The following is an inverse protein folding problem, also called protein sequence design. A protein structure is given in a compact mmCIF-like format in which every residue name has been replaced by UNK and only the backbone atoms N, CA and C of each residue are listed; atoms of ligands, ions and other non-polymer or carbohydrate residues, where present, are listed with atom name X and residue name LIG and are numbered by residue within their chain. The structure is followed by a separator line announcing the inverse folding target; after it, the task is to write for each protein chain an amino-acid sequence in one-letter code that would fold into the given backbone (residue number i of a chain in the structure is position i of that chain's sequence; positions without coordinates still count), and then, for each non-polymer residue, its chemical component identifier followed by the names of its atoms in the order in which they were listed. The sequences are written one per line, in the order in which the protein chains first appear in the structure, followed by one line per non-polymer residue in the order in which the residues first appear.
data_IF_403657143812
#
_entry.id   IF_403657143812
#
_cell.length_a   1.000
_cell.length_b   1.000
_cell.length_c   1.000
_cell.angle_alpha   90.00
_cell.angle_beta   90.00
_cell.angle_gamma   90.00
#
_symmetry.space_group_name_H-M   'P 1'
#
loop_
_entity.id
_entity.type
_entity.pdbx_description
1 polymer ?
#
# COMPACT_ATOMS: atom_id res chain seq x y z
N UNK A 1 20.20 41.92 7.61
CA UNK A 1 18.95 41.42 7.84
C UNK A 1 19.12 39.59 8.80
N UNK A 2 19.38 39.92 9.39
CA UNK A 2 19.45 38.49 11.03
C UNK A 2 19.18 37.05 10.21
N UNK A 3 20.13 37.08 10.56
CA UNK A 3 20.73 35.12 10.53
C UNK A 3 19.99 35.50 12.42
N UNK A 4 19.24 34.95 12.67
CA UNK A 4 18.59 34.21 13.99
C UNK A 4 17.18 33.56 14.45
N UNK A 5 17.62 31.89 13.97
CA UNK A 5 16.82 30.88 14.60
C UNK A 5 17.28 29.48 14.41
N UNK A 6 18.39 28.98 14.72
CA UNK A 6 18.83 27.94 15.22
C UNK A 6 18.54 27.64 16.48
N UNK A 7 17.53 27.13 17.11
CA UNK A 7 17.17 26.40 18.69
C UNK A 7 17.41 24.51 18.50
N UNK A 8 18.46 23.88 18.60
CA UNK A 8 18.83 23.31 19.67
C UNK A 8 18.34 22.73 20.16
N UNK A 9 17.69 21.60 19.87
CA UNK A 9 17.58 20.39 21.48
C UNK A 9 18.29 19.86 21.65
N UNK A 10 18.99 20.05 22.93
CA UNK A 10 19.73 19.82 23.78
C UNK A 10 19.25 18.60 24.83
N UNK A 11 18.98 17.54 24.11
CA UNK A 11 19.06 16.42 24.96
C UNK A 11 19.38 16.27 26.90
N UNK A 12 18.74 16.54 27.37
CA UNK A 12 18.81 16.35 28.79
C UNK A 12 19.12 14.77 29.20
N UNK A 13 20.05 14.01 29.75
CA UNK A 13 20.62 12.82 29.96
C UNK A 13 19.44 13.05 31.13
N UNK A 14 18.96 11.42 31.21
CA UNK A 14 17.75 10.68 32.00
C UNK A 14 18.71 10.02 33.21
N UNK A 15 18.79 11.20 34.32
CA UNK A 15 19.82 10.45 35.33
C UNK A 15 18.97 10.38 36.50
N UNK A 16 17.33 9.50 36.76
CA UNK A 16 16.89 8.90 37.74
C UNK A 16 16.35 7.72 37.64
N UNK A 17 17.51 6.66 37.50
CA UNK A 17 17.59 5.48 37.89
C UNK A 17 16.67 5.18 39.34
N UNK A 18 15.77 4.64 39.67
CA UNK A 18 15.15 4.70 40.83
C UNK A 18 16.17 3.65 42.12
N UNK A 19 16.69 3.84 43.09
CA UNK A 19 17.66 3.09 44.34
C UNK A 19 16.65 1.98 44.54
N UNK A 20 17.48 0.69 44.56
CA UNK A 20 16.82 -0.58 44.65
C UNK A 20 16.77 -0.59 46.56
N UNK A 21 15.37 -1.24 47.04
CA UNK A 21 15.05 -0.83 48.30
C UNK A 21 16.12 -2.05 49.17
N UNK A 22 16.61 -1.77 50.09
CA UNK A 22 17.72 -3.03 50.75
C UNK A 22 16.88 -3.57 51.38
N UNK A 23 17.40 -4.84 51.49
CA UNK A 23 17.04 -6.50 51.81
C UNK A 23 17.35 -6.01 53.48
N UNK A 24 15.40 -6.27 53.99
CA UNK A 24 15.77 -6.33 55.23
C UNK A 24 15.17 -7.95 55.88
N UNK A 25 16.73 -8.77 56.23
CA UNK A 25 16.69 -9.59 56.72
C UNK A 25 16.20 -9.87 57.82
N UNK A 26 15.09 -10.65 58.61
CA UNK A 26 14.48 -10.88 59.76
C UNK A 26 14.33 -12.24 59.34
N UNK A 27 15.35 -12.94 61.01
CA UNK A 27 15.03 -14.49 61.36
C UNK A 27 14.09 -15.01 61.82
N UNK A 28 13.68 -16.48 61.39
CA UNK A 28 13.28 -17.59 61.92
C UNK A 28 11.94 -17.95 62.10
N UNK A 29 11.04 -18.19 61.23
CA UNK A 29 10.40 -19.54 61.09
C UNK A 29 10.51 -20.17 60.36
N UNK A 30 10.92 -21.72 61.07
CA UNK A 30 11.17 -22.80 60.48
C UNK A 30 9.67 -23.26 60.17
N UNK A 31 9.05 -23.76 58.84
CA UNK A 31 8.08 -24.70 58.73
C UNK A 31 8.90 -25.44 58.16
N UNK A 32 8.00 -26.56 58.70
CA UNK A 32 8.34 -28.42 58.48
C UNK A 32 8.43 -28.18 56.47
N UNK A 33 9.28 -28.30 55.95
CA UNK A 33 9.40 -29.28 54.42
C UNK A 33 8.86 -30.39 54.59
N UNK A 34 7.51 -30.22 53.92
CA UNK A 34 7.63 -32.13 53.63
C UNK A 34 8.04 -32.12 52.67
N UNK A 35 9.27 -33.28 52.41
CA UNK A 35 10.16 -33.41 51.52
C UNK A 35 8.75 -34.80 50.51
N UNK A 36 8.14 -34.38 49.91
CA UNK A 36 7.39 -34.83 49.12
C UNK A 36 8.79 -35.30 47.83
N UNK A 37 9.35 -36.59 47.62
CA UNK A 37 9.99 -36.45 46.47
C UNK A 37 9.15 -36.04 45.00
N UNK A 38 9.61 -35.14 44.66
CA UNK A 38 9.29 -34.69 43.64
C UNK A 38 10.02 -35.22 42.34
N UNK A 39 8.55 -36.84 41.77
CA UNK A 39 9.08 -37.48 41.14
C UNK A 39 9.13 -36.82 39.66
N UNK A 40 9.59 -37.36 38.81
CA UNK A 40 10.23 -36.97 37.23
C UNK A 40 9.27 -36.55 36.31
N UNK A 41 7.89 -36.29 37.04
CA UNK A 41 7.38 -35.67 36.15
C UNK A 41 6.64 -33.97 36.16
N UNK A 42 7.58 -33.33 37.80
CA UNK A 42 7.40 -32.00 37.70
C UNK A 42 7.92 -31.15 36.88
N UNK A 43 9.38 -31.72 36.03
CA UNK A 43 9.86 -30.70 34.80
C UNK A 43 9.30 -31.17 33.62
N UNK A 44 8.10 -31.97 33.48
CA UNK A 44 7.29 -32.12 32.10
C UNK A 44 6.39 -30.98 32.12
N UNK A 45 6.05 -30.77 33.61
CA UNK A 45 4.69 -29.72 33.94
C UNK A 45 5.15 -28.67 33.61
N UNK A 46 6.22 -27.85 34.16
CA UNK A 46 7.04 -26.66 34.30
C UNK A 46 7.25 -26.50 32.34
N UNK A 47 8.16 -27.18 31.53
CA UNK A 47 7.83 -27.04 30.06
C UNK A 47 6.46 -27.13 29.37
N UNK A 48 5.31 -27.72 29.64
CA UNK A 48 4.05 -27.57 29.16
C UNK A 48 3.54 -26.61 29.33
N UNK A 49 3.59 -26.05 30.55
CA UNK A 49 3.06 -24.30 30.72
C UNK A 49 3.46 -23.38 30.42
N UNK A 50 5.27 -23.48 29.63
CA UNK A 50 5.45 -22.13 28.98
C UNK A 50 5.36 -22.50 27.32
N UNK A 51 4.75 -23.45 26.80
CA UNK A 51 4.39 -23.83 25.52
C UNK A 51 3.36 -23.27 25.48
N UNK A 52 2.43 -23.65 26.12
CA UNK A 52 0.47 -23.28 26.28
C UNK A 52 0.43 -21.45 26.73
N UNK A 53 1.63 -21.15 27.17
CA UNK A 53 1.23 -19.42 27.11
C UNK A 53 1.64 -18.95 26.15
N UNK A 54 2.94 -19.14 25.53
CA UNK A 54 3.24 -18.93 24.06
C UNK A 54 1.98 -18.93 23.06
N UNK A 55 1.20 -20.01 22.74
CA UNK A 55 0.51 -20.55 22.14
C UNK A 55 -1.25 -19.59 22.63
N UNK A 56 -1.27 -19.92 23.16
CA UNK A 56 -2.29 -18.25 23.88
C UNK A 56 -2.09 -17.40 23.82
N UNK A 57 -1.10 -16.82 23.95
CA UNK A 57 -0.26 -15.35 23.63
C UNK A 57 -0.69 -14.98 22.02
N UNK A 58 -0.31 -16.72 21.06
CA UNK A 58 -0.50 -16.35 19.81
C UNK A 58 -1.68 -16.25 18.86
N UNK A 59 -2.65 -17.08 20.04
CA UNK A 59 -4.39 -17.18 19.61
C UNK A 59 -4.89 -15.66 20.16
N UNK A 60 -4.70 -14.76 21.33
CA UNK A 60 -5.22 -13.50 21.75
C UNK A 60 -4.43 -12.60 20.54
N UNK A 61 -3.33 -12.90 20.51
CA UNK A 61 -3.11 -11.77 19.06
C UNK A 61 -3.74 -11.80 17.84
N UNK A 62 -3.44 -13.22 17.25
CA UNK A 62 -4.50 -13.44 15.69
C UNK A 62 -6.33 -12.82 16.17
N UNK A 63 -6.62 -13.34 17.45
CA UNK A 63 -7.97 -13.15 17.71
C UNK A 63 -8.56 -11.48 17.55
N UNK A 64 -7.04 -10.69 18.69
CA UNK A 64 -7.34 -9.49 18.42
C UNK A 64 -6.85 -9.13 16.99
N UNK A 65 -6.47 -9.57 16.23
CA UNK A 65 -6.29 -8.91 14.78
C UNK A 65 -7.32 -9.20 14.02
N UNK A 66 -8.26 -10.09 13.96
CA UNK A 66 -9.39 -11.02 12.92
C UNK A 66 -10.75 -10.24 14.01
N UNK A 67 -10.93 -10.04 15.49
CA UNK A 67 -12.53 -10.34 15.56
C UNK A 67 -13.11 -9.24 16.15
N UNK A 68 -11.75 -7.76 15.48
CA UNK A 68 -12.23 -6.14 15.89
C UNK A 68 -12.41 -5.25 14.53
N UNK A 69 -13.42 -5.15 13.68
CA UNK A 69 -13.37 -3.69 12.96
C UNK A 69 -12.81 -2.65 13.38
N UNK A 70 -11.86 -2.04 13.43
CA UNK A 70 -11.18 -0.56 13.26
C UNK A 70 -11.07 0.58 12.60
N UNK A 71 -11.98 1.56 12.84
CA UNK A 71 -11.19 2.63 11.98
C UNK A 71 -9.69 2.84 12.06
N UNK A 72 -9.44 2.98 10.52
CA UNK A 72 -8.03 3.70 10.57
C UNK A 72 -7.89 5.11 11.05
N UNK A 73 -7.08 5.26 12.15
CA UNK A 73 -7.27 7.03 12.57
C UNK A 73 -5.81 7.28 12.16
N UNK A 74 -4.93 7.00 11.33
CA UNK A 74 -4.31 7.62 10.54
C UNK A 74 -4.25 7.97 9.12
N UNK A 75 -5.29 7.84 8.71
CA UNK A 75 -5.77 8.28 7.25
C UNK A 75 -6.89 9.39 7.45
N UNK A 76 -7.22 10.25 6.64
CA UNK A 76 -8.11 11.14 6.09
C UNK A 76 -9.57 10.49 6.17
N UNK A 77 -9.57 9.13 5.09
CA UNK A 77 -10.59 8.35 5.17
C UNK A 77 -11.58 7.91 7.02
N UNK A 78 -10.62 7.01 7.25
CA UNK A 78 -11.21 6.89 8.80
C UNK A 78 -11.42 7.77 9.40
N UNK A 79 -11.06 9.64 9.52
CA UNK A 79 -11.80 10.41 10.27
C UNK A 79 -12.71 11.40 9.48
N UNK A 80 -12.87 10.96 8.37
CA UNK A 80 -14.53 11.31 6.92
C UNK A 80 -15.41 9.90 7.51
N UNK A 81 -14.78 8.98 8.64
CA UNK A 81 -16.51 8.00 8.35
C UNK A 81 -16.67 8.32 9.57
N UNK A 82 -15.60 8.36 11.01
CA UNK A 82 -16.15 8.07 12.58
C UNK A 82 -16.45 9.75 12.79
N UNK A 83 -16.38 11.03 12.29
CA UNK A 83 -16.31 12.69 12.86
C UNK A 83 -18.05 12.41 12.72
N UNK A 84 -18.59 12.04 11.66
CA UNK A 84 -19.90 12.24 11.78
C UNK A 84 -20.70 11.32 12.66
N UNK A 85 -20.15 10.32 12.23
CA UNK A 85 -20.65 9.39 13.96
C UNK A 85 -20.68 9.81 15.33
N UNK A 86 -19.82 10.67 15.63
CA UNK A 86 -19.07 11.16 16.52
C UNK A 86 -20.07 12.63 16.81
N UNK A 87 -20.39 13.25 15.76
CA UNK A 87 -21.10 14.21 16.02
C UNK A 87 -22.37 13.72 15.93
N UNK A 88 -23.15 12.88 15.01
CA UNK A 88 -24.26 12.26 15.44
C UNK A 88 -24.62 11.68 17.00
N UNK A 89 -23.46 11.32 17.57
CA UNK A 89 -23.88 10.90 18.87
C UNK A 89 -23.90 11.83 20.06
N UNK A 90 -23.21 13.08 19.77
CA UNK A 90 -22.91 14.24 20.42
C UNK A 90 -24.13 14.89 20.04
N UNK A 91 -25.34 14.55 19.59
CA UNK A 91 -26.22 15.60 18.92
C UNK A 91 -25.96 16.76 18.41
N UNK A 92 -24.98 16.36 16.99
CA UNK A 92 -24.34 17.35 16.54
C UNK A 92 -24.40 18.89 16.81
N UNK A 93 -23.85 18.76 18.20
CA UNK A 93 -23.19 20.17 18.24
C UNK A 93 -22.18 20.66 17.53
N UNK A 94 -22.08 22.43 17.33
CA UNK A 94 -21.45 22.71 16.50
C UNK A 94 -19.57 22.48 17.05
N UNK A 95 -19.00 22.14 17.82
CA UNK A 95 -17.41 21.84 17.52
C UNK A 95 -17.34 20.00 17.08
N UNK A 96 -18.25 19.22 17.24
CA UNK A 96 -18.64 17.90 16.42
C UNK A 96 -18.41 18.16 15.64
N UNK A 97 -19.64 19.00 14.72
CA UNK A 97 -19.91 18.98 13.55
C UNK A 97 -19.05 19.77 12.65
N UNK A 98 -18.39 20.40 13.57
CA UNK A 98 -17.03 21.41 12.45
C UNK A 98 -16.30 20.55 12.18
N UNK A 99 -15.75 20.05 13.45
CA UNK A 99 -15.21 18.58 13.05
C UNK A 99 -15.08 17.55 11.96
N UNK A 100 -16.64 16.77 11.95
CA UNK A 100 -16.88 16.58 11.19
C UNK A 100 -17.04 17.27 9.78
N UNK A 101 -17.34 18.05 9.38
CA UNK A 101 -17.37 18.74 7.99
C UNK A 101 -15.62 18.93 7.58
N UNK A 102 -14.78 19.61 8.32
CA UNK A 102 -13.48 19.36 8.09
C UNK A 102 -13.14 18.13 7.58
N UNK A 103 -13.36 16.69 8.33
CA UNK A 103 -12.92 15.70 8.04
C UNK A 103 -13.19 15.27 6.55
N UNK A 104 -14.44 16.09 5.98
CA UNK A 104 -15.06 15.63 4.67
C UNK A 104 -13.96 16.19 4.16
N UNK A 105 -14.02 17.64 4.23
CA UNK A 105 -13.44 18.31 3.26
C UNK A 105 -11.85 18.30 3.28
N UNK A 106 -11.29 17.62 3.98
CA UNK A 106 -9.66 16.86 4.03
C UNK A 106 -9.73 16.01 3.09
N UNK A 107 -11.00 14.86 3.27
CA UNK A 107 -10.99 13.83 2.18
C UNK A 107 -11.24 14.07 0.54
N UNK A 108 -12.05 15.17 0.85
CA UNK A 108 -12.42 15.69 -0.98
C UNK A 108 -11.01 16.18 -0.90
N UNK A 109 -10.22 16.88 -1.03
CA UNK A 109 -9.46 17.79 -0.84
C UNK A 109 -8.13 16.51 -1.27
N UNK A 110 -8.14 15.78 -0.26
CA UNK A 110 -7.13 14.71 -0.49
C UNK A 110 -7.06 13.73 -2.05
N UNK A 111 -8.51 13.63 -2.54
CA UNK A 111 -9.31 12.78 -3.46
C UNK A 111 -8.93 13.65 -5.01
N UNK A 112 -9.03 15.07 -4.45
CA UNK A 112 -8.99 15.81 -5.81
C UNK A 112 -7.36 15.82 -6.11
N UNK A 113 -6.55 15.65 -4.99
CA UNK A 113 -5.14 16.19 -4.99
C UNK A 113 -4.59 14.65 -5.67
N UNK A 114 -4.82 13.85 -5.03
CA UNK A 114 -4.19 12.13 -5.40
C UNK A 114 -4.56 11.95 -7.16
N UNK A 115 -6.57 12.29 -7.74
CA UNK A 115 -6.51 12.41 -8.78
C UNK A 115 -5.91 13.09 -9.59
N UNK A 116 -5.48 14.66 -9.36
CA UNK A 116 -4.90 15.38 -10.15
C UNK A 116 -3.62 15.02 -10.57
N UNK A 117 -2.46 14.89 -9.45
CA UNK A 117 -1.62 13.91 -9.39
C UNK A 117 -1.29 12.82 -10.62
N UNK A 118 -2.09 11.85 -10.17
CA UNK A 118 -2.26 10.93 -10.87
C UNK A 118 -2.89 10.97 -12.17
N UNK A 119 -3.66 11.94 -13.06
CA UNK A 119 -4.30 12.34 -14.31
C UNK A 119 -2.67 12.79 -14.71
N UNK A 120 -1.89 13.67 -14.22
CA UNK A 120 -0.68 14.20 -14.70
C UNK A 120 0.08 13.39 -15.16
N UNK A 121 0.33 11.98 -14.20
CA UNK A 121 1.15 11.06 -14.98
C UNK A 121 0.47 10.52 -15.89
N UNK A 122 -0.55 10.23 -16.01
CA UNK A 122 -1.45 9.57 -17.10
C UNK A 122 -1.57 10.50 -18.22
N UNK A 123 -1.46 11.49 -18.30
CA UNK A 123 -1.53 12.27 -19.15
C UNK A 123 -0.02 12.37 -20.32
N UNK A 124 1.01 12.48 -19.09
CA UNK A 124 2.34 12.28 -19.67
C UNK A 124 2.26 10.85 -20.59
N UNK A 125 1.95 9.95 -19.84
CA UNK A 125 2.17 8.11 -20.37
C UNK A 125 1.58 8.23 -21.86
N UNK A 126 0.07 8.29 -21.91
CA UNK A 126 -0.94 8.43 -22.64
C UNK A 126 -0.56 9.54 -23.69
N UNK A 127 -0.45 10.62 -23.78
CA UNK A 127 -0.38 11.31 -24.72
C UNK A 127 0.80 12.10 -24.92
N UNK A 128 1.54 12.80 -24.27
CA UNK A 128 3.15 13.45 -24.26
C UNK A 128 3.55 12.61 -24.20
N UNK A 129 4.27 11.43 -24.45
CA UNK A 129 5.14 10.60 -24.67
C UNK A 129 4.99 10.12 -26.38
N UNK A 130 3.55 9.77 -26.69
CA UNK A 130 3.52 9.60 -28.55
C UNK A 130 3.40 10.90 -28.73
N UNK A 131 3.74 12.04 -28.32
CA UNK A 131 4.14 13.24 -29.32
C UNK A 131 5.42 13.41 -29.67
N UNK A 132 6.05 12.64 -28.53
CA UNK A 132 7.87 12.21 -28.41
C UNK A 132 8.31 11.07 -29.14
N UNK A 133 6.89 10.73 -29.90
CA UNK A 133 7.23 9.12 -30.72
C UNK A 133 7.92 7.91 -29.98
N UNK A 134 7.71 8.08 -28.87
CA UNK A 134 8.23 7.14 -27.60
C UNK A 134 7.22 6.16 -28.23
N UNK A 135 8.09 5.01 -28.15
CA UNK A 135 7.65 3.72 -28.33
C UNK A 135 7.17 3.16 -26.71
N UNK A 136 6.26 1.92 -26.84
CA UNK A 136 6.13 1.48 -25.78
C UNK A 136 7.28 0.12 -25.11
N UNK A 137 7.84 -0.09 -24.44
CA UNK A 137 9.52 -0.93 -24.13
C UNK A 137 9.13 -2.49 -24.40
N UNK A 138 8.10 -2.85 -23.60
CA UNK A 138 7.71 -4.25 -24.13
C UNK A 138 9.10 -5.03 -23.89
N UNK A 139 9.63 -5.95 -24.30
CA UNK A 139 10.63 -6.58 -24.13
C UNK A 139 12.04 -6.68 -24.85
N UNK A 140 11.97 -5.25 -25.55
CA UNK A 140 13.21 -4.22 -26.14
C UNK A 140 14.19 -4.54 -25.23
N UNK A 141 14.90 -5.54 -25.38
CA UNK A 141 16.57 -5.79 -24.93
C UNK A 141 16.79 -6.62 -23.48
N UNK A 142 15.30 -6.84 -23.49
CA UNK A 142 15.14 -7.98 -22.16
C UNK A 142 16.56 -9.06 -22.30
N UNK A 143 16.61 -9.38 -23.37
CA UNK A 143 17.49 -10.94 -23.50
C UNK A 143 19.09 -10.31 -24.49
N UNK A 144 19.45 -9.08 -24.51
CA UNK A 144 20.27 -8.49 -24.85
C UNK A 144 21.67 -9.63 -24.53
N UNK A 145 22.01 -9.67 -23.53
CA UNK A 145 23.53 -10.60 -23.22
C UNK A 145 23.63 -11.86 -24.22
N UNK A 146 22.24 -12.09 -24.65
CA UNK A 146 22.59 -13.29 -25.81
C UNK A 146 22.49 -13.07 -27.43
N UNK A 147 22.73 -11.94 -27.37
CA UNK A 147 22.63 -11.20 -28.45
C UNK A 147 23.87 -11.24 -28.99
N UNK A 148 24.13 -12.10 -30.95
CA UNK A 148 23.57 -11.93 -31.89
C UNK A 148 22.75 -12.75 -32.23
N UNK A 149 22.90 -14.08 -31.33
CA UNK A 149 22.76 -15.64 -31.85
C UNK A 149 21.07 -15.85 -31.67
N UNK A 150 20.45 -15.02 -30.78
CA UNK A 150 19.22 -15.08 -30.66
C UNK A 150 17.77 -14.60 -31.54
N UNK A 151 16.52 -14.56 -31.73
CA UNK A 151 15.90 -14.51 -32.62
C UNK A 151 15.24 -13.33 -31.81
N UNK A 152 14.86 -12.62 -31.29
CA UNK A 152 14.85 -11.07 -30.89
C UNK A 152 16.08 -10.24 -30.75
N UNK A 153 16.80 -10.01 -31.24
CA UNK A 153 17.95 -9.14 -31.35
C UNK A 153 18.06 -7.87 -31.66
N UNK A 154 16.53 -7.55 -32.61
CA UNK A 154 16.83 -6.34 -33.73
C UNK A 154 15.83 -5.26 -32.53
N UNK A 155 16.01 -4.41 -32.36
CA UNK A 155 16.16 -3.12 -31.55
C UNK A 155 14.78 -2.33 -32.48
N UNK A 156 14.25 -1.54 -32.05
CA UNK A 156 13.33 -0.31 -32.89
C UNK A 156 14.09 0.31 -34.23
N UNK A 157 15.49 0.58 -34.05
CA UNK A 157 16.18 1.00 -34.99
C UNK A 157 15.97 0.34 -36.09
N UNK A 158 15.98 -0.37 -35.95
CA UNK A 158 16.15 -2.05 -37.34
C UNK A 158 17.69 -2.40 -36.86
N UNK A 159 18.37 -2.03 -36.50
CA UNK A 159 19.74 -2.85 -35.82
C UNK A 159 19.61 -3.68 -34.73
N UNK A 160 20.67 -4.77 -34.83
CA UNK A 160 21.47 -5.65 -34.27
C UNK A 160 21.17 -4.57 -32.58
N UNK A 161 20.63 -5.12 -31.29
CA UNK A 161 21.16 -5.20 -29.85
C UNK A 161 22.19 -5.50 -29.28
N UNK A 162 22.62 -4.59 -28.93
CA UNK A 162 24.31 -4.79 -28.08
C UNK A 162 24.25 -3.68 -26.91
N UNK A 163 24.57 -4.50 -25.84
CA UNK A 163 25.24 -3.38 -24.36
C UNK A 163 25.58 -2.73 -24.72
N UNK A 164 26.66 -2.17 -25.48
CA UNK A 164 27.16 -0.79 -25.37
C UNK A 164 26.57 0.82 -26.29
N UNK A 165 25.28 -0.37 -27.51
CA UNK A 165 24.50 0.53 -28.09
C UNK A 165 23.21 0.69 -27.42
N UNK A 166 22.75 0.13 -26.20
CA UNK A 166 21.62 0.77 -25.87
C UNK A 166 21.33 1.91 -24.87
N UNK A 167 20.57 2.64 -25.40
CA UNK A 167 20.27 3.78 -24.42
C UNK A 167 18.91 4.19 -24.75
N UNK A 168 18.70 5.18 -23.29
CA UNK A 168 17.59 5.90 -22.93
C UNK A 168 16.67 6.74 -24.12
N UNK A 169 15.79 6.56 -24.27
CA UNK A 169 14.91 7.51 -25.36
C UNK A 169 15.05 9.01 -25.47
N UNK A 170 15.87 9.74 -24.54
CA UNK A 170 16.02 10.69 -25.10
C UNK A 170 17.59 11.00 -25.93
N UNK A 171 18.01 9.98 -25.66
CA UNK A 171 19.34 10.18 -26.22
C UNK A 171 19.42 9.58 -27.41
N UNK A 172 18.43 8.12 -27.52
CA UNK A 172 18.19 7.69 -29.00
C UNK A 172 17.79 8.22 -30.37
N UNK A 173 16.55 9.33 -29.67
CA UNK A 173 15.38 10.09 -30.28
C UNK A 173 16.89 11.02 -30.84
N UNK A 174 17.00 11.79 -29.64
CA UNK A 174 18.33 12.62 -30.31
C UNK A 174 19.57 12.21 -31.31
N UNK A 175 19.83 11.21 -31.42
CA UNK A 175 20.87 10.55 -32.04
C UNK A 175 20.64 10.21 -33.54
N UNK A 176 18.95 9.71 -33.79
CA UNK A 176 18.00 9.33 -34.50
C UNK A 176 17.76 10.34 -35.48
N UNK A 177 17.08 11.57 -34.46
CA UNK A 177 17.17 13.31 -35.64
C UNK A 177 18.76 13.85 -36.14
N UNK A 178 19.49 13.59 -35.56
CA UNK A 178 21.12 13.93 -35.91
C UNK A 178 20.93 13.03 -37.34
N UNK A 179 21.24 11.68 -37.06
CA UNK A 179 21.38 11.05 -38.46
C UNK A 179 20.12 11.31 -39.54
N UNK A 180 19.51 11.33 -39.26
CA UNK A 180 18.16 11.78 -40.00
C UNK A 180 18.13 13.00 -40.90
N UNK A 181 18.69 14.39 -39.90
CA UNK A 181 18.70 15.78 -40.63
C UNK A 181 20.09 15.67 -41.13
N UNK A 182 21.37 14.88 -41.07
CA UNK A 182 22.34 14.82 -42.14
C UNK A 182 22.04 14.40 -43.25
N UNK A 183 21.40 13.13 -43.46
CA UNK A 183 20.81 12.00 -44.36
C UNK A 183 20.08 13.25 -45.28
N UNK A 184 19.22 13.74 -44.99
CA UNK A 184 18.32 14.97 -45.17
C UNK A 184 18.98 15.93 -46.02
N UNK A 185 20.27 16.44 -45.71
CA UNK A 185 21.00 17.88 -46.02
C UNK A 185 22.15 17.22 -47.04
N UNK A 186 22.36 15.56 -46.99
CA UNK A 186 23.63 14.84 -47.87
C UNK A 186 22.97 13.84 -48.34
N UNK A 187 22.22 13.98 -48.92
CA UNK A 187 21.76 12.47 -49.59
C UNK A 187 22.42 12.02 -50.39
N UNK A 188 24.01 12.31 -50.75
CA UNK A 188 24.77 11.40 -51.49
C UNK A 188 25.32 11.15 -50.93
N UNK A 189 25.56 11.37 -49.32
CA UNK A 189 26.40 10.73 -48.46
C UNK A 189 25.32 10.04 -47.72
N UNK A 190 24.12 9.60 -47.97
CA UNK A 190 23.35 8.72 -47.07
C UNK A 190 23.58 7.39 -46.20
N UNK A 191 24.69 6.34 -47.43
CA UNK A 191 25.56 5.23 -46.48
C UNK A 191 26.16 5.91 -46.07
N UNK A 192 26.88 6.58 -46.30
CA UNK A 192 28.17 7.21 -45.62
C UNK A 192 27.73 7.38 -43.89
N UNK A 193 26.43 8.28 -44.00
CA UNK A 193 26.15 8.99 -42.48
C UNK A 193 25.40 7.74 -41.79
N UNK A 194 24.63 6.61 -42.41
CA UNK A 194 23.71 5.70 -41.68
C UNK A 194 25.27 4.47 -41.23
N UNK A 195 26.42 4.31 -42.08
CA UNK A 195 26.67 3.48 -41.54
C UNK A 195 28.29 3.93 -40.55
N UNK A 196 28.50 5.48 -40.24
CA UNK A 196 29.20 6.23 -39.70
C UNK A 196 28.82 6.95 -38.33
N UNK A 197 27.00 7.53 -38.80
CA UNK A 197 26.16 7.83 -37.50
C UNK A 197 25.15 6.77 -36.86
N UNK A 198 25.56 6.08 -35.97
CA UNK A 198 25.01 4.69 -35.25
C UNK A 198 23.80 5.80 -33.96
N UNK A 199 22.82 5.68 -34.11
CA UNK A 199 21.89 6.31 -33.21
C UNK A 199 22.07 5.03 -32.23
N UNK A 200 22.18 3.49 -32.74
CA UNK A 200 21.76 2.88 -31.31
C UNK A 200 20.89 2.12 -30.73
N UNK A 201 20.47 1.40 -30.40
CA UNK A 201 19.12 1.35 -30.18
C UNK A 201 18.47 1.50 -28.69
N UNK A 202 17.05 2.09 -28.50
CA UNK A 202 16.16 1.90 -27.38
C UNK A 202 15.77 0.66 -26.64
N UNK A 203 16.12 0.64 -25.92
CA UNK A 203 15.40 -0.86 -25.03
C UNK A 203 15.56 -0.76 -23.48
N UNK A 204 15.33 -1.86 -23.01
CA UNK A 204 15.59 -2.25 -20.95
C UNK A 204 16.89 -2.49 -20.92
N UNK A 205 17.39 -1.87 -20.00
CA UNK A 205 18.73 -2.48 -18.99
C UNK A 205 18.87 -3.53 -18.46
N UNK A 206 17.40 -3.55 -17.87
CA UNK A 206 17.13 -5.18 -17.37
C UNK A 206 16.20 -4.93 -16.87
N UNK A 207 15.19 -6.17 -17.34
CA UNK A 207 13.92 -7.00 -17.40
C UNK A 207 13.60 -7.48 -15.61
N UNK A 208 14.40 -8.08 -14.98
CA UNK A 208 14.19 -8.33 -13.77
C UNK A 208 13.76 -7.38 -13.02
N UNK A 209 15.06 -6.70 -12.87
CA UNK A 209 14.49 -5.34 -12.02
C UNK A 209 12.98 -4.33 -12.19
N UNK A 210 13.32 -4.51 -12.91
CA UNK A 210 11.70 -3.86 -13.82
C UNK A 210 10.56 -4.58 -13.14
N UNK A 211 10.77 -5.88 -13.12
CA UNK A 211 9.74 -6.60 -12.63
C UNK A 211 9.63 -6.61 -10.86
N UNK A 212 10.93 -6.46 -10.53
CA UNK A 212 11.43 -6.32 -9.00
C UNK A 212 11.13 -4.89 -8.90
N UNK A 213 10.61 -4.09 -9.27
CA UNK A 213 10.40 -2.56 -8.99
C UNK A 213 8.84 -2.05 -9.46
N UNK A 214 8.03 -2.89 -10.22
CA UNK A 214 6.95 -3.50 -10.45
C UNK A 214 6.22 -3.82 -8.95
N UNK A 215 6.79 -5.22 -8.22
CA UNK A 215 6.34 -5.93 -7.09
C UNK A 215 6.62 -5.15 -5.73
N UNK A 216 7.75 -4.20 -5.97
CA UNK A 216 7.69 -3.18 -4.65
C UNK A 216 6.99 -1.87 -5.35
N UNK A 217 6.77 -1.65 -5.79
CA UNK A 217 5.41 -0.85 -5.99
C UNK A 217 3.83 -1.29 -5.41
N UNK A 218 3.77 -2.14 -5.63
CA UNK A 218 2.26 -2.86 -5.56
C UNK A 218 2.61 -3.55 -4.35
N UNK A 219 3.75 -3.79 -3.16
CA UNK A 219 3.79 -3.90 -2.22
C UNK A 219 4.10 -2.75 -1.11
N UNK A 220 4.21 -1.60 -1.39
CA UNK A 220 3.76 -0.20 -1.07
C UNK A 220 2.41 0.06 -1.66
N UNK A 221 1.67 -0.23 -2.08
CA UNK A 221 0.46 0.32 -2.09
C UNK A 221 -0.64 -1.06 -1.23
N UNK A 222 0.06 -2.23 -0.96
CA UNK A 222 -0.39 -3.40 -0.30
C UNK A 222 -1.46 -2.76 1.18
N UNK A 223 -0.82 -1.82 1.77
CA UNK A 223 -1.60 -1.29 3.37
C UNK A 223 -2.56 -0.37 2.96
N UNK A 224 -3.16 0.33 1.61
CA UNK A 224 -3.81 0.76 1.70
C UNK A 224 -5.26 0.14 0.89
N UNK A 225 -4.97 -0.70 0.03
CA UNK A 225 -6.42 -1.81 -0.35
C UNK A 225 -6.62 -2.63 1.00
N UNK A 226 -5.18 -3.14 2.20
CA UNK A 226 -6.04 -3.85 3.22
C UNK A 226 -6.67 -2.97 3.96
N UNK A 227 -6.68 -1.66 4.06
CA UNK A 227 -7.50 -0.46 5.05
C UNK A 227 -8.28 -0.27 3.56
N UNK A 228 -8.54 -0.08 2.82
CA UNK A 228 -10.06 -0.34 2.17
C UNK A 228 -10.79 -1.29 2.61
N UNK A 229 -10.12 -2.46 2.68
CA UNK A 229 -11.05 -3.99 2.88
C UNK A 229 -11.17 -4.13 4.24
N UNK A 230 -10.61 -3.09 5.11
CA UNK A 230 -11.13 -3.01 6.43
C UNK A 230 -12.00 -1.98 6.67
N UNK A 231 -12.26 -0.77 5.91
CA UNK A 231 -13.85 -0.26 5.67
C UNK A 231 -14.80 -0.65 5.18
N UNK A 232 -14.50 -1.25 4.50
CA UNK A 232 -15.52 -2.20 3.75
C UNK A 232 -16.30 -3.55 4.88
N UNK A 233 -15.35 -3.96 5.09
CA UNK A 233 -15.93 -5.13 6.65
C UNK A 233 -16.15 -4.63 7.63
N UNK A 234 -15.90 -3.35 7.71
CA UNK A 234 -16.71 -2.67 8.69
C UNK A 234 -17.75 -2.13 8.65
N UNK A 235 -18.36 -1.40 7.60
CA UNK A 235 -19.43 -1.20 6.51
C UNK A 235 -20.49 -1.93 6.84
N UNK A 236 -19.55 -3.60 6.43
CA UNK A 236 -20.54 -4.35 6.67
C UNK A 236 -20.80 -5.53 7.74
N UNK A 237 -20.04 -5.12 8.74
CA UNK A 237 -20.21 -6.12 9.91
C UNK A 237 -20.85 -5.43 11.28
N UNK A 238 -21.21 -3.98 11.03
CA UNK A 238 -21.32 -3.06 12.09
C UNK A 238 -22.89 -3.06 12.05
N UNK A 239 -23.74 -3.14 12.73
CA UNK A 239 -25.72 -3.45 12.48
C UNK A 239 -26.18 -1.79 12.30
N UNK A 240 -27.46 -2.29 11.54
CA UNK A 240 -27.87 -0.88 11.09
C UNK A 240 -28.51 -0.28 12.10
N UNK A 241 -28.34 0.12 13.33
CA UNK A 241 -29.00 0.44 14.21
C UNK A 241 -28.09 1.60 14.74
N UNK A 242 -29.39 2.92 15.27
CA UNK A 242 -28.36 3.86 15.10
C UNK A 242 -27.83 4.69 16.40
N UNK A 243 -27.13 3.39 16.89
CA UNK A 243 -26.23 3.28 18.10
C UNK A 243 -25.49 4.87 18.52
N UNK A 244 -25.16 5.18 19.75
CA UNK A 244 -24.29 6.16 20.19
C UNK A 244 -22.62 5.54 20.24
N UNK A 245 -21.76 6.00 19.14
CA UNK A 245 -20.26 5.52 19.56
C UNK A 245 -19.46 6.44 20.79
N UNK A 246 -20.44 7.25 21.24
CA UNK A 246 -19.67 8.33 22.50
C UNK A 246 -20.78 7.13 23.56
N UNK A 247 -19.51 7.02 24.54
CA UNK A 247 -20.41 6.20 26.14
C UNK A 247 -19.58 6.91 26.88
N UNK A 248 -20.36 7.16 27.64
CA UNK A 248 -20.02 7.90 29.50
C UNK A 248 -19.34 6.67 30.16
N UNK A 249 -17.90 7.14 30.59
CA UNK A 249 -17.49 5.84 31.10
C UNK A 249 -17.75 5.47 32.62
N UNK A 250 -19.01 6.53 32.98
CA UNK A 250 -19.42 6.67 34.76
C UNK A 250 -20.24 5.43 34.69
N UNK A 251 -20.73 4.68 33.56
CA UNK A 251 -21.62 3.44 33.94
C UNK A 251 -20.60 1.74 34.36
N UNK A 252 -19.52 2.07 33.80
CA UNK A 252 -18.39 1.19 34.12
C UNK A 252 -17.47 1.30 35.61
N UNK A 253 -17.12 3.21 35.65
CA UNK A 253 -16.39 2.91 37.11
C UNK A 253 -17.35 2.52 38.21
N UNK A 254 -18.91 3.11 37.97
CA UNK A 254 -19.63 1.66 39.25
C UNK A 254 -19.88 0.80 39.38
N UNK A 255 -18.72 0.13 38.60
CA UNK A 255 -18.38 -1.65 38.83
C UNK A 255 -17.02 -1.68 39.54
N UNK A 256 -16.23 -0.14 39.10
CA UNK A 256 -14.78 -0.80 39.54
C UNK A 256 -14.58 0.11 40.92
N UNK A 257 -15.14 1.67 41.06
CA UNK A 257 -15.44 2.34 42.36
C UNK A 257 -15.21 1.26 43.67
N UNK A 258 -16.58 0.31 43.67
CA UNK A 258 -16.58 -0.77 44.50
C UNK A 258 -15.61 -1.69 44.49
N UNK A 259 -14.27 -1.62 44.02
CA UNK A 259 -12.80 -2.46 44.41
C UNK A 259 -11.93 -1.68 44.55
N UNK A 260 -11.60 -0.58 44.27
CA UNK A 260 -10.47 0.60 44.62
C UNK A 260 -10.37 1.77 45.55
N UNK A 261 -11.76 2.14 46.27
CA UNK A 261 -11.90 3.79 46.33
C UNK A 261 -10.66 4.62 47.91
N UNK A 262 -8.96 4.17 47.55
CA UNK A 262 -7.92 4.35 48.21
C UNK A 262 -6.83 5.09 47.68
N UNK A 263 -6.98 5.31 46.30
CA UNK A 263 -5.71 6.64 45.46
C UNK A 263 -5.76 6.99 44.61
N UNK A 264 -6.01 8.52 44.71
CA UNK A 264 -5.12 9.55 44.07
C UNK A 264 -5.85 10.74 44.57
N UNK A 265 -5.08 11.75 44.85
CA UNK A 265 -5.47 12.67 45.16
C UNK A 265 -3.90 14.09 44.23
N UNK A 266 -3.83 14.21 43.06
CA UNK A 266 -2.96 14.91 42.34
C UNK A 266 -4.14 15.85 41.34
N UNK A 267 -3.40 16.88 41.64
CA UNK A 267 -3.99 17.90 40.53
C UNK A 267 -3.39 18.37 38.96
N UNK A 268 -2.13 17.79 38.96
CA UNK A 268 -2.11 17.90 37.53
C UNK A 268 -2.54 17.04 36.94
N UNK A 269 -3.40 15.72 37.18
CA UNK A 269 -4.16 15.07 36.62
C UNK A 269 -5.25 15.39 35.50
N UNK A 270 -5.96 16.63 36.04
CA UNK A 270 -6.90 17.29 36.28
C UNK A 270 -7.31 17.03 34.20
N UNK A 271 -6.60 17.81 33.14
CA UNK A 271 -6.76 18.01 32.10
C UNK A 271 -6.52 16.96 31.11
N UNK A 272 -5.80 15.68 31.76
CA UNK A 272 -6.01 14.21 30.92
C UNK A 272 -7.45 13.37 31.59
N UNK A 273 -8.10 13.66 33.04
CA UNK A 273 -8.94 13.02 33.58
C UNK A 273 -9.80 13.19 32.55
N UNK A 274 -10.69 14.55 32.06
CA UNK A 274 -11.97 14.89 31.10
C UNK A 274 -12.49 13.30 30.06
N UNK A 275 -11.20 13.51 29.56
CA UNK A 275 -11.41 12.68 27.80
C UNK A 275 -11.70 11.00 28.87
N UNK A 276 -11.21 10.57 29.47
CA UNK A 276 -11.07 9.36 30.74
C UNK A 276 -12.45 8.83 30.66
N UNK A 277 -13.39 9.75 31.12
CA UNK A 277 -14.96 9.55 31.33
C UNK A 277 -15.58 9.94 30.10
N UNK A 278 -15.25 9.57 29.02
CA UNK A 278 -15.84 9.14 27.52
C UNK A 278 -14.84 8.15 26.29
N UNK A 279 -15.73 7.17 26.69
CA UNK A 279 -15.40 6.04 25.48
C UNK A 279 -15.84 5.99 24.12
N UNK A 280 -15.02 5.92 23.59
CA UNK A 280 -15.47 5.97 22.04
C UNK A 280 -15.27 4.37 22.00
N UNK A 281 -16.12 3.96 20.97
CA UNK A 281 -16.18 2.69 19.95
C UNK A 281 -17.08 3.25 18.93
N UNK A 282 -16.96 2.30 18.21
CA UNK A 282 -17.38 1.82 16.79
C UNK A 282 -18.32 1.20 17.53
N UNK A 283 -19.82 1.56 17.18
CA UNK A 283 -20.77 0.89 17.21
C UNK A 283 -22.18 1.09 15.86
N UNK A 284 -23.26 0.67 16.62
CA UNK A 284 -24.54 0.24 15.03
C UNK A 284 -24.56 1.82 14.47
N UNK A 285 -24.29 1.57 13.21
CA UNK A 285 -24.55 2.60 11.82
C UNK A 285 -25.37 2.80 10.92
N UNK A 286 -26.43 3.36 11.09
CA UNK A 286 -27.36 3.67 10.28
C UNK A 286 -27.41 3.52 8.39
N UNK A 287 -28.14 2.91 7.59
CA UNK A 287 -28.05 2.58 6.48
C UNK A 287 -27.68 3.23 5.23
N UNK A 288 -28.63 4.69 5.17
CA UNK A 288 -28.09 5.67 4.63
C UNK A 288 -26.77 6.35 4.68
N UNK A 289 -26.19 6.11 6.41
CA UNK A 289 -24.82 6.52 6.65
C UNK A 289 -23.87 5.81 5.65
N UNK A 290 -24.09 3.98 5.46
CA UNK A 290 -23.32 3.20 5.11
C UNK A 290 -23.76 3.24 3.94
N UNK A 291 -24.52 3.97 2.97
CA UNK A 291 -24.17 4.15 1.76
C UNK A 291 -23.94 5.05 1.53
N UNK A 292 -23.73 6.37 1.84
CA UNK A 292 -23.15 7.36 1.64
C UNK A 292 -21.42 6.73 1.91
N UNK A 293 -21.33 6.56 3.10
CA UNK A 293 -19.69 6.18 2.88
C UNK A 293 -19.49 5.05 2.07
N UNK A 294 -20.02 4.06 1.69
CA UNK A 294 -19.77 3.46 0.96
C UNK A 294 -19.44 4.06 -0.81
N UNK A 295 -20.26 5.16 -0.81
CA UNK A 295 -20.36 5.10 -2.66
C UNK A 295 -19.35 6.44 -2.74
N UNK A 296 -19.09 7.62 -0.81
CA UNK A 296 -18.22 8.45 -1.20
C UNK A 296 -17.04 8.61 -0.77
N UNK A 297 -16.64 7.79 0.11
CA UNK A 297 -15.53 7.28 0.87
C UNK A 297 -14.73 5.90 0.26
N UNK A 298 -15.26 4.87 0.36
CA UNK A 298 -15.05 3.64 0.20
C UNK A 298 -14.85 3.46 -1.47
N UNK A 299 -15.22 3.52 -2.58
CA UNK A 299 -15.17 2.89 -3.69
C UNK A 299 -14.39 4.50 -4.77
N UNK A 300 -14.03 5.97 -4.23
CA UNK A 300 -13.43 6.42 -5.21
C UNK A 300 -12.56 6.24 -4.21
N UNK A 301 -11.95 5.57 -2.83
CA UNK A 301 -10.64 5.09 -2.47
C UNK A 301 -10.06 4.15 -3.33
N UNK A 302 -10.77 3.17 -3.55
CA UNK A 302 -10.67 1.70 -4.10
C UNK A 302 -10.00 2.31 -5.50
N UNK A 303 -10.91 3.17 -6.02
CA UNK A 303 -10.79 3.33 -7.68
C UNK A 303 -9.62 4.14 -7.50
N UNK A 304 -9.23 5.02 -6.77
CA UNK A 304 -8.12 5.93 -6.85
C UNK A 304 -6.77 4.67 -6.75
N UNK A 305 -6.98 3.91 -5.84
CA UNK A 305 -5.83 2.69 -5.71
C UNK A 305 -5.92 1.97 -6.78
N UNK A 306 -6.91 1.69 -7.58
CA UNK A 306 -7.00 0.70 -9.10
C UNK A 306 -6.12 1.74 -9.72
N UNK A 307 -6.71 3.03 -10.30
CA UNK A 307 -5.82 4.21 -11.37
C UNK A 307 -4.47 4.06 -10.63
N UNK A 308 -3.91 4.00 -9.47
CA UNK A 308 -2.56 4.25 -8.77
C UNK A 308 -1.61 2.91 -9.31
N UNK A 309 -2.11 2.01 -9.04
CA UNK A 309 -1.82 0.72 -9.73
C UNK A 309 -1.55 0.52 -11.07
N UNK A 310 -2.83 0.73 -11.82
CA UNK A 310 -2.36 0.69 -13.07
C UNK A 310 -1.39 1.38 -13.57
N UNK A 311 -1.66 3.10 -13.73
CA UNK A 311 -0.92 4.49 -14.15
C UNK A 311 0.58 3.80 -13.58
N UNK A 312 1.12 3.59 -12.47
CA UNK A 312 2.30 3.33 -11.65
C UNK A 312 2.78 2.07 -12.80
N UNK A 313 2.02 0.86 -13.04
CA UNK A 313 2.69 -0.29 -13.47
C UNK A 313 3.26 0.42 -14.89
N UNK A 314 1.72 0.70 -15.89
CA UNK A 314 2.14 1.26 -16.74
C UNK A 314 3.98 2.55 -17.27
N UNK A 315 3.74 3.35 -16.05
CA UNK A 315 4.86 4.03 -15.90
C UNK A 315 6.22 3.65 -15.31
N UNK A 316 6.37 2.26 -14.87
CA UNK A 316 7.79 2.04 -14.58
C UNK A 316 7.88 1.01 -15.81
N UNK A 317 7.05 0.51 -16.70
CA UNK A 317 7.38 -0.81 -17.15
C UNK A 317 7.84 0.25 -18.41
N UNK A 318 7.51 1.43 -18.97
CA UNK A 318 8.18 2.66 -19.49
C UNK A 318 9.05 3.54 -19.06
N UNK A 319 9.78 3.12 -18.33
CA UNK A 319 10.91 3.26 -17.66
C UNK A 319 12.15 2.22 -17.91
N UNK A 320 13.04 2.86 -19.05
CA UNK A 320 14.31 2.53 -19.74
C UNK A 320 15.43 2.32 -18.61
N UNK A 321 15.83 3.50 -17.84
CA UNK A 321 17.10 3.27 -17.10
C UNK A 321 16.89 2.82 -15.88
N UNK A 322 18.04 2.11 -15.10
CA UNK A 322 17.40 1.46 -13.88
C UNK A 322 17.42 2.70 -12.38
N UNK A 323 18.16 3.67 -13.05
CA UNK A 323 17.78 5.04 -11.76
C UNK A 323 17.14 5.66 -12.05
N UNK A 324 16.10 5.97 -12.86
CA UNK A 324 14.81 6.48 -12.99
C UNK A 324 14.01 5.52 -12.58
N UNK A 325 14.15 4.33 -12.70
CA UNK A 325 12.97 3.14 -11.96
C UNK A 325 12.91 3.14 -10.71
N UNK A 326 14.13 3.33 -9.74
CA UNK A 326 13.74 3.11 -8.50
C UNK A 326 13.29 5.02 -8.01
N UNK A 327 13.54 5.82 -8.60
CA UNK A 327 13.29 6.81 -8.28
C UNK A 327 11.93 7.28 -9.01
N UNK A 328 11.34 6.71 -9.78
CA UNK A 328 10.13 6.58 -9.96
C UNK A 328 8.84 5.77 -9.48
N UNK A 329 9.58 4.40 -9.19
CA UNK A 329 9.27 3.64 -7.97
C UNK A 329 8.63 4.40 -6.32
N UNK A 330 9.80 5.18 -6.04
CA UNK A 330 9.68 6.13 -4.89
C UNK A 330 8.73 6.91 -4.59
N UNK A 331 8.69 7.93 -6.17
CA UNK A 331 7.89 8.95 -6.16
C UNK A 331 6.34 8.26 -6.27
N UNK A 332 6.03 7.47 -6.99
CA UNK A 332 4.56 6.97 -7.00
C UNK A 332 4.48 6.75 -5.66
N UNK A 333 5.27 6.20 -4.47
CA UNK A 333 4.88 5.57 -3.29
C UNK A 333 4.09 7.22 -2.76
N UNK A 334 5.24 8.41 -2.18
CA UNK A 334 4.90 9.82 -2.19
C UNK A 334 3.24 9.93 -2.19
N UNK A 335 2.50 9.95 -3.51
CA UNK A 335 0.86 9.98 -4.01
C UNK A 335 0.36 9.29 -2.70
N UNK A 336 0.18 8.12 -2.12
CA UNK A 336 -0.40 7.44 -1.10
C UNK A 336 -0.38 7.92 -0.02
N UNK A 337 0.94 8.52 0.32
CA UNK A 337 1.37 9.13 1.47
C UNK A 337 0.71 10.32 1.95
N UNK A 338 0.12 11.09 0.74
CA UNK A 338 -1.10 12.29 1.00
C UNK A 338 -1.89 12.13 1.82
N UNK A 339 -2.72 10.85 1.76
CA UNK A 339 -3.81 10.87 2.84
C UNK A 339 -3.12 10.83 4.65
N UNK A 340 -2.18 10.60 4.68
CA UNK A 340 -1.96 10.03 6.01
C UNK A 340 -1.14 11.53 6.33
N UNK A 341 0.10 12.56 5.25
CA UNK A 341 0.14 13.79 5.56
C UNK A 341 -0.90 15.05 5.68
N UNK A 342 -2.52 14.96 4.96
CA UNK A 342 -3.38 15.82 5.30
C UNK A 342 -4.29 15.09 6.84
N UNK A 343 -4.21 14.18 7.16
CA UNK A 343 -4.56 14.09 8.39
C UNK A 343 -3.58 14.61 9.36
N UNK A 344 -2.13 14.41 9.32
CA UNK A 344 -1.37 15.20 10.29
C UNK A 344 -1.65 16.56 10.46
N UNK A 345 -2.73 17.15 9.06
CA UNK A 345 -3.24 18.57 9.55
C UNK A 345 -3.79 18.68 10.45
N UNK A 346 -4.77 18.09 10.49
CA UNK A 346 -6.15 17.56 11.33
C UNK A 346 -5.88 18.25 12.95
N UNK A 347 -6.58 18.85 13.59
CA UNK A 347 -6.73 19.24 15.23
C UNK A 347 -5.73 17.67 15.85
N UNK A 348 -5.20 17.73 16.53
CA UNK A 348 -4.65 17.01 17.46
C UNK A 348 -5.69 16.11 18.23
N UNK A 349 -6.74 17.15 18.77
CA UNK A 349 -7.72 16.29 19.59
C UNK A 349 -8.20 15.29 18.20
N UNK A 350 -8.20 15.49 17.19
CA UNK A 350 -8.98 14.37 16.48
C UNK A 350 -8.34 13.13 16.31
N UNK A 351 -7.08 13.19 16.34
CA UNK A 351 -6.40 12.21 15.75
C UNK A 351 -6.36 11.35 17.25
N UNK A 352 -6.73 12.29 18.65
CA UNK A 352 -6.76 11.88 19.88
C UNK A 352 -7.77 10.65 20.13
N UNK A 353 -8.40 11.50 19.17
CA UNK A 353 -9.89 10.34 19.21
C UNK A 353 -10.17 9.32 18.80
N UNK A 354 -9.63 9.70 17.45
CA UNK A 354 -9.36 8.16 16.80
C UNK A 354 -9.01 6.96 17.04
N UNK A 355 -7.58 7.38 17.61
CA UNK A 355 -6.72 6.50 18.40
C UNK A 355 -7.45 5.73 19.43
N UNK A 356 -8.31 6.42 20.51
CA UNK A 356 -9.05 6.08 21.42
C UNK A 356 -10.32 5.17 20.84
N UNK A 357 -10.13 5.29 20.15
CA UNK A 357 -12.11 5.12 19.15
C UNK A 357 -11.62 3.40 19.44
N UNK A 358 -12.09 2.65 20.20
CA UNK A 358 -12.45 0.93 20.02
C UNK A 358 -13.42 0.61 18.89
N UNK A 359 -12.43 -0.39 18.56
CA UNK A 359 -13.32 -1.33 17.21
C UNK A 359 -14.48 -2.06 17.45
N UNK A 360 -15.28 -2.14 16.52
CA UNK A 360 -16.67 -3.24 16.36
C UNK A 360 -16.02 -4.12 16.91
N UNK A 361 -16.29 -5.09 18.25
CA UNK A 361 -16.22 -6.42 18.04
C UNK A 361 -17.35 -7.27 17.28
N UNK A 362 -16.84 -8.18 16.33
CA UNK A 362 -17.93 -8.66 15.25
C UNK A 362 -18.60 -9.67 16.42
N UNK A 363 -19.72 -9.45 16.75
CA UNK A 363 -20.54 -10.38 17.31
C UNK A 363 -20.69 -10.98 17.30
N UNK A 364 -21.39 -12.59 17.73
CA UNK A 364 -21.75 -13.57 16.92
C UNK A 364 -20.43 -14.92 16.64
N UNK A 365 -19.34 -14.53 17.24
CA UNK A 365 -18.32 -15.87 17.28
C UNK A 365 -18.45 -15.40 19.06
N UNK A 366 -19.82 -16.35 19.62
CA UNK A 366 -19.40 -17.05 21.30
C UNK A 366 -18.01 -16.77 21.28
N UNK A 367 -17.14 -16.25 22.31
CA UNK A 367 -16.15 -17.02 22.78
C UNK A 367 -16.91 -18.15 23.28
N UNK A 368 -16.97 -19.71 22.17
CA UNK A 368 -16.14 -20.82 22.65
C UNK A 368 -14.89 -20.96 23.34
N UNK A 369 -15.12 -20.36 24.48
CA UNK A 369 -14.25 -21.49 25.36
C UNK A 369 -14.43 -22.65 24.70
N UNK A 370 -13.59 -23.20 24.42
CA UNK A 370 -13.57 -24.25 23.71
C UNK A 370 -12.76 -25.15 24.69
N UNK A 371 -14.00 -25.21 25.36
CA UNK A 371 -13.22 -26.71 26.90
C UNK A 371 -12.22 -26.62 26.72
N UNK A 372 -11.24 -26.67 27.76
CA UNK A 372 -9.87 -26.46 27.52
C UNK A 372 -9.41 -27.81 27.11
N UNK A 373 -9.88 -29.12 26.89
CA UNK A 373 -9.63 -29.96 26.37
C UNK A 373 -9.59 -30.44 25.10
N UNK A 374 -10.56 -29.19 24.78
CA UNK A 374 -10.02 -29.25 22.47
C UNK A 374 -9.29 -28.52 22.65
N UNK A 375 -8.91 -27.58 23.53
CA UNK A 375 -7.87 -26.70 22.81
C UNK A 375 -6.20 -27.32 22.59
N UNK A 376 -6.55 -28.21 23.87
CA UNK A 376 -5.47 -29.07 23.77
C UNK A 376 -5.14 -30.08 22.52
N UNK A 377 -6.53 -30.44 22.32
CA UNK A 377 -6.46 -31.47 21.60
C UNK A 377 -6.24 -30.86 19.96
N UNK A 378 -6.62 -29.41 19.57
CA UNK A 378 -6.27 -28.76 18.45
C UNK A 378 -4.58 -28.63 18.44
N UNK A 379 -4.55 -28.66 19.55
CA UNK A 379 -2.59 -27.82 19.90
C UNK A 379 -1.93 -29.40 19.15
N UNK A 380 -2.37 -30.46 19.48
CA UNK A 380 -1.86 -31.97 19.63
C UNK A 380 -1.69 -31.90 17.88
N UNK A 381 -3.20 -31.83 17.32
CA UNK A 381 -3.16 -31.71 16.27
C UNK A 381 -2.14 -30.83 15.06
N UNK A 382 -2.33 -29.67 15.57
CA UNK A 382 -1.20 -28.87 15.04
C UNK A 382 -0.13 -29.41 14.83
N UNK A 383 0.18 -30.28 16.17
CA UNK A 383 1.91 -30.78 16.00
C UNK A 383 2.49 -31.48 15.38
N UNK A 384 1.06 -32.20 14.63
CA UNK A 384 1.32 -33.42 13.75
C UNK A 384 1.49 -33.02 11.93
N UNK A 385 2.71 -32.09 11.79
CA UNK A 385 3.40 -31.27 10.58
C UNK A 385 3.95 -32.39 9.89
N UNK A 386 3.80 -32.34 8.56
CA UNK A 386 4.78 -32.79 7.99
C UNK A 386 5.32 -32.19 6.76
N UNK A 387 6.51 -32.02 6.47
CA UNK A 387 7.56 -31.01 5.67
C UNK A 387 6.36 -31.06 4.49
N UNK A 388 5.57 -32.18 4.01
CA UNK A 388 5.03 -32.23 2.47
C UNK A 388 3.23 -31.83 3.35
N UNK A 389 2.99 -31.41 4.28
CA UNK A 389 1.69 -31.34 4.70
C UNK A 389 1.07 -29.74 3.91
N UNK A 390 0.45 -30.03 3.53
CA UNK A 390 -0.74 -28.13 3.40
C UNK A 390 -0.68 -27.50 3.87
N UNK A 391 -0.93 -27.52 5.09
CA UNK A 391 -1.27 -26.52 6.56
C UNK A 391 -0.09 -26.47 6.48
N UNK A 392 1.23 -26.72 6.57
CA UNK A 392 2.49 -26.20 6.77
C UNK A 392 2.75 -25.08 5.87
N UNK A 393 2.54 -25.31 4.43
CA UNK A 393 2.73 -24.49 3.43
C UNK A 393 1.55 -23.37 3.29
N UNK A 394 0.17 -23.91 3.54
CA UNK A 394 -0.47 -22.27 3.97
C UNK A 394 -0.08 -21.69 5.27
N UNK A 395 0.68 -22.22 5.97
CA UNK A 395 1.50 -20.93 7.19
C UNK A 395 1.98 -20.27 6.99
N UNK A 396 3.35 -21.18 5.95
CA UNK A 396 4.54 -20.43 5.65
C UNK A 396 4.41 -19.79 4.87
N UNK A 397 3.72 -19.93 3.55
CA UNK A 397 3.78 -18.46 2.38
C UNK A 397 2.33 -18.09 3.02
N UNK A 398 2.97 -16.70 3.17
CA UNK A 398 2.19 -15.46 3.32
C UNK A 398 0.94 -15.13 2.66
N UNK A 399 -0.49 -15.10 2.36
CA UNK A 399 -1.47 -15.40 1.87
C UNK A 399 -1.58 -13.71 1.53
N UNK A 400 -0.76 -12.78 1.94
CA UNK A 400 -1.12 -11.13 1.85
C UNK A 400 -0.15 -11.19 0.45
N UNK A 401 1.04 -12.34 0.55
CA UNK A 401 2.30 -12.02 -0.30
C UNK A 401 1.97 -12.92 -1.85
N UNK A 402 0.77 -13.43 -1.85
CA UNK A 402 0.31 -14.18 -3.08
C UNK A 402 -0.37 -13.21 -3.44
N UNK A 403 -1.24 -12.75 -2.69
CA UNK A 403 -2.08 -11.59 -3.40
C UNK A 403 -1.02 -10.24 -3.95
N UNK A 404 -0.01 -10.03 -3.56
CA UNK A 404 0.55 -8.69 -3.75
C UNK A 404 1.52 -9.69 -5.14
N UNK A 405 1.87 -10.38 -5.67
CA UNK A 405 2.38 -10.56 -6.47
C UNK A 405 1.61 -11.41 -7.86
N UNK A 406 0.11 -11.50 -7.16
CA UNK A 406 -1.24 -12.11 -7.96
C UNK A 406 -1.30 -10.37 -9.14
N UNK A 407 -1.73 -9.82 -7.99
CA UNK A 407 -1.75 -8.16 -8.71
C UNK A 407 -0.61 -7.87 -9.28
N UNK A 408 0.44 -7.75 -8.67
CA UNK A 408 1.63 -7.50 -9.75
C UNK A 408 1.63 -8.43 -11.38
N UNK A 409 1.36 -9.47 -11.13
CA UNK A 409 0.95 -10.58 -12.18
C UNK A 409 -0.07 -9.74 -13.03
N UNK A 410 -0.72 -9.88 -13.06
CA UNK A 410 -2.16 -9.23 -13.73
C UNK A 410 -2.30 -8.15 -14.12
N UNK A 411 -1.63 -6.81 -13.81
CA UNK A 411 -1.01 -6.06 -13.88
C UNK A 411 -0.43 -5.63 -15.11
N UNK A 412 1.09 -6.26 -14.76
CA UNK A 412 2.16 -6.71 -15.87
C UNK A 412 1.58 -7.12 -16.94
N UNK A 413 0.99 -8.37 -17.03
CA UNK A 413 0.48 -9.39 -17.96
C UNK A 413 -1.00 -8.23 -19.04
N UNK A 414 -1.86 -7.76 -18.43
CA UNK A 414 -2.69 -6.33 -19.10
C UNK A 414 -1.91 -5.38 -19.66
N UNK A 415 -0.79 -4.78 -19.31
CA UNK A 415 0.76 -3.88 -20.27
C UNK A 415 1.26 -4.69 -21.02
N UNK A 416 0.85 -5.70 -21.35
CA UNK A 416 1.97 -6.21 -22.62
C UNK A 416 0.49 -7.25 -23.36
N UNK A 417 -0.55 -6.99 -22.54
CA UNK A 417 -1.82 -7.53 -23.85
C UNK A 417 -2.73 -5.79 -24.28
N UNK A 418 -2.06 -4.60 -23.76
CA UNK A 418 -2.89 -3.38 -24.09
C UNK A 418 -1.41 -2.73 -25.17
N UNK A 419 -0.42 -2.56 -24.64
CA UNK A 419 0.56 -1.97 -25.25
C UNK A 419 1.84 -3.09 -26.20
N UNK A 420 1.78 -4.11 -26.49
CA UNK A 420 2.66 -4.65 -27.04
C UNK A 420 1.64 -6.19 -27.90
N UNK A 421 2.29 -6.56 -29.11
CA UNK A 421 2.01 -7.46 -30.21
C UNK A 421 3.41 -8.76 -30.08
N UNK A 422 2.70 -9.93 -29.86
CA UNK A 422 3.61 -11.21 -29.56
C UNK A 422 3.94 -11.45 -31.26
N UNK A 423 5.46 -11.46 -31.68
CA UNK A 423 5.83 -12.01 -32.92
C UNK A 423 6.22 -13.45 -33.06
N UNK A 424 6.31 -13.46 -34.24
CA UNK A 424 6.17 -15.29 -34.44
C UNK A 424 8.22 -15.84 -33.93
N UNK A 425 8.87 -15.13 -33.54
CA UNK A 425 10.11 -15.56 -33.03
C UNK A 425 10.05 -15.17 -31.29
N UNK A 426 8.74 -15.47 -30.78
CA UNK A 426 8.52 -15.28 -29.51
C UNK A 426 9.02 -13.81 -28.61
N UNK A 427 9.05 -13.09 -29.53
CA UNK A 427 9.07 -11.49 -29.04
C UNK A 427 8.16 -10.82 -28.19
N UNK A 428 7.84 -10.04 -27.88
CA UNK A 428 7.12 -8.94 -27.40
C UNK A 428 7.26 -7.40 -28.03
N UNK A 429 6.92 -6.95 -28.95
CA UNK A 429 7.23 -5.71 -29.28
C UNK A 429 6.03 -4.40 -29.52
N UNK A 430 6.58 -3.25 -29.11
CA UNK A 430 5.70 -2.39 -29.26
C UNK A 430 4.38 -2.22 -30.00
N UNK A 431 3.13 -2.05 -30.07
CA UNK A 431 1.89 -1.82 -31.46
C UNK A 431 2.63 -0.94 -31.79
N UNK A 432 2.19 -0.66 -33.36
CA UNK A 432 1.97 0.65 -33.46
C UNK A 432 1.86 1.65 -33.32
N UNK A 433 2.93 2.90 -33.00
CA UNK A 433 2.85 4.14 -32.47
C UNK A 433 2.12 5.13 -33.51
N UNK A 434 0.66 5.46 -32.82
CA UNK A 434 -0.15 6.65 -33.61
C UNK A 434 0.13 8.01 -32.60
N UNK A 435 -0.09 9.25 -33.32
CA UNK A 435 -0.47 10.52 -32.74
C UNK A 435 -1.84 10.49 -31.95
N UNK A 436 -1.90 10.94 -30.97
CA UNK A 436 -2.79 11.70 -30.90
C UNK A 436 -3.58 13.06 -31.47
N UNK A 437 -4.97 13.12 -31.88
CA UNK A 437 -4.98 14.17 -32.20
C UNK A 437 -4.92 15.66 -31.62
N UNK A 438 -5.09 15.28 -30.38
CA UNK A 438 -5.44 16.26 -29.09
C UNK A 438 -4.13 15.76 -28.12
N UNK A 439 -3.67 17.06 -27.29
CA UNK A 439 -2.55 16.80 -26.70
C UNK A 439 -3.94 16.70 -25.50
N UNK A 440 -4.68 17.27 -25.25
CA UNK A 440 -5.41 16.94 -23.71
C UNK A 440 -5.82 15.74 -23.70
N UNK A 441 -5.57 15.24 -22.43
CA UNK A 441 -6.36 14.21 -22.28
C UNK A 441 -7.87 14.61 -21.42
N UNK A 442 -8.56 13.86 -22.22
CA UNK A 442 -10.29 13.85 -21.65
C UNK A 442 -10.63 13.25 -20.48
N UNK A 443 -10.94 13.93 -19.07
CA UNK A 443 -11.36 13.48 -17.54
C UNK A 443 -12.28 12.00 -17.78
N UNK A 444 -12.82 11.75 -19.00
CA UNK A 444 -13.19 10.71 -19.04
C UNK A 444 -12.60 9.74 -19.42
N UNK A 445 -11.86 9.16 -20.38
CA UNK A 445 -10.18 9.05 -20.91
C UNK A 445 -9.52 8.37 -19.45
N UNK A 446 -9.20 9.80 -19.00
CA UNK A 446 -8.70 9.44 -17.58
C UNK A 446 -8.98 8.32 -16.47
N UNK A 447 -10.42 8.98 -16.33
CA UNK A 447 -10.92 8.05 -15.40
C UNK A 447 -11.06 6.74 -15.87
N UNK A 448 -12.01 6.38 -16.70
CA UNK A 448 -11.84 4.88 -17.19
C UNK A 448 -10.70 4.22 -17.72
N UNK A 449 -9.56 4.97 -17.27
CA UNK A 449 -8.29 4.60 -18.19
C UNK A 449 -8.04 3.52 -18.12
N UNK A 450 -8.12 2.46 -17.15
CA UNK A 450 -7.97 0.65 -16.59
C UNK A 450 -9.25 0.17 -18.00
N UNK A 451 -9.72 1.13 -18.67
CA UNK A 451 -10.91 0.24 -19.53
C UNK A 451 -10.30 0.52 -20.83
N UNK A 452 -9.44 0.58 -21.49
CA UNK A 452 -8.92 1.79 -22.74
C UNK A 452 -10.14 1.41 -23.84
N UNK A 453 -10.96 0.35 -23.63
CA UNK A 453 -11.93 -0.22 -24.44
C UNK A 453 -13.56 0.88 -24.85
N UNK A 454 -13.28 1.36 -23.15
CA UNK A 454 -14.63 2.35 -23.56
C UNK A 454 -14.15 3.55 -24.12
N UNK A 455 -13.08 4.47 -23.79
CA UNK A 455 -13.17 5.54 -24.18
C UNK A 455 -11.95 5.75 -24.93
N UNK A 456 -11.42 5.17 -25.88
CA UNK A 456 -10.27 5.46 -26.66
C UNK A 456 -9.45 6.71 -26.65
N UNK A 457 -8.47 6.77 -27.43
CA UNK A 457 -7.76 8.66 -27.78
C UNK A 457 -8.07 8.19 -28.96
N UNK A 458 -8.65 9.19 -29.42
CA UNK A 458 -8.58 9.49 -30.75
C UNK A 458 -7.19 9.54 -31.51
N UNK A 459 -6.71 8.83 -31.88
CA UNK A 459 -5.36 8.77 -32.73
C UNK A 459 -5.41 8.81 -34.47
N UNK A 460 -4.49 9.40 -34.90
CA UNK A 460 -4.34 9.60 -36.48
C UNK A 460 -3.88 7.72 -36.62
N UNK A 461 -4.33 7.79 -38.25
CA UNK A 461 -4.72 6.26 -38.86
C UNK A 461 -3.70 6.36 -39.21
N UNK A 462 -2.60 6.94 -39.60
CA UNK A 462 -1.08 6.77 -40.27
C UNK A 462 -0.31 6.72 -38.37
N UNK A 463 0.42 5.19 -38.75
CA UNK A 463 1.42 4.75 -37.34
C UNK A 463 2.60 6.14 -38.03
N UNK A 464 2.69 6.51 -36.89
CA UNK A 464 4.15 7.44 -36.76
C UNK A 464 5.65 6.64 -36.74
N UNK A 465 5.77 5.54 -36.41
CA UNK A 465 6.75 4.73 -35.96
C UNK A 465 5.57 2.96 -36.00
N UNK A 466 6.44 2.11 -37.02
CA UNK A 466 6.24 0.45 -36.70
C UNK A 466 7.80 -0.11 -36.48
N UNK A 467 7.32 -1.23 -35.52
CA UNK A 467 8.87 -2.47 -36.02
C UNK A 467 9.26 -2.54 -37.28
N UNK A 468 10.40 -2.38 -37.87
CA UNK A 468 10.92 -2.66 -38.94
C UNK A 468 11.11 -3.94 -39.02
N UNK A 469 10.34 -4.35 -40.29
CA UNK A 469 10.21 -5.56 -40.54
C UNK A 469 11.76 -6.37 -40.93
N UNK A 470 12.50 -7.50 -40.01
CA UNK A 470 13.61 -7.87 -40.01
C UNK A 470 13.46 -8.52 -41.11
N UNK A 471 14.63 -8.69 -42.47
CA UNK A 471 14.71 -9.38 -43.26
C UNK A 471 14.58 -11.22 -42.92
N UNK A 472 14.11 -11.43 -43.84
CA UNK A 472 13.67 -13.28 -43.51
C UNK A 472 14.92 -13.67 -44.45
N UNK A 473 16.49 -13.74 -43.91
CA UNK A 473 17.30 -14.34 -44.49
C UNK A 473 17.56 -15.91 -44.94
N UNK A 474 16.73 -16.01 -46.80
CA UNK A 474 16.30 -16.82 -46.99
C UNK A 474 17.39 -17.98 -47.04
#
# INVERSE_FOLDING_TARGET
MDQASRNGYRLVPNTDAPAEPAAINGPGARAAQSQHAAGPWSDVAADSDKRWVAEKALRVMKHDSAGFAKVDANSVYGAALALPQLARSAGWTISYTGLALRGLLFMLMNNLLQGFLLYMISKEERIINKFGSQMFLCDFAAHHQRCPDESNCVGPGGTIITPSRLYDFDLWSTRTFVRDSLTLLFPEKEQEIRDKVDPGEYGVESYYLRTVCCFLFVLGLWHDLAGSWEMLDLLWCVPTDSERWIVPTSMQKAQEEEAGAQAYSDHSLHETIELDFVQFRVAGMPLHWKIVNFFFLLFPKIYLWLLTVDIGIVFLMETSEIEDMIINCVALGFILTIDELMMGIMPPECTKMLENLKGYAKENRPQTHLPEHEEVRQHQLARNWHCWSFSLWAALIPRRLLGMLAVTSFFVAKYYVEHCVHMDDGSWVSKPLRLPKESSLSILSFLFGPLPTLYPIDAEEQPIWEMPEVPRDG
#
